data_IF_806500552973
#
_entry.id   IF_806500552973
#
_cell.length_a   1.000
_cell.length_b   1.000
_cell.length_c   1.000
_cell.angle_alpha   90.00
_cell.angle_beta   90.00
_cell.angle_gamma   90.00
#
_symmetry.space_group_name_H-M   'P 1'
#
loop_
_entity.id
_entity.type
_entity.pdbx_description
1 polymer ?
#
# COMPACT_ATOMS: atom_id res chain seq x y z
N UNK A 1 -12.14 8.94 22.75
CA UNK A 1 -11.93 7.97 21.65
C UNK A 1 -12.10 6.81 22.14
N UNK A 2 -13.30 6.22 21.79
CA UNK A 2 -13.50 4.68 22.90
C UNK A 2 -12.55 3.63 21.89
N UNK A 3 -12.11 2.85 22.51
CA UNK A 3 -11.30 1.69 22.35
C UNK A 3 -12.14 1.02 22.60
N UNK A 4 -12.23 -0.26 21.54
CA UNK A 4 -12.94 -0.88 21.34
C UNK A 4 -12.00 -2.58 21.38
N UNK A 5 -12.19 -3.42 22.47
CA UNK A 5 -11.80 -4.69 22.76
C UNK A 5 -11.68 -5.41 21.56
N UNK A 6 -10.68 -5.96 20.58
CA UNK A 6 -10.65 -6.88 19.89
C UNK A 6 -11.27 -7.86 19.91
N UNK A 7 -12.11 -9.05 19.01
CA UNK A 7 -13.19 -9.70 19.57
C UNK A 7 -12.74 -11.09 19.58
N UNK A 8 -11.49 -11.42 19.47
CA UNK A 8 -10.71 -12.48 20.12
C UNK A 8 -10.87 -14.02 18.88
N UNK A 9 -11.35 -13.14 18.15
CA UNK A 9 -12.09 -14.65 16.73
C UNK A 9 -10.54 -14.45 15.99
N UNK A 10 -10.80 -16.26 15.63
CA UNK A 10 -9.58 -16.62 14.44
C UNK A 10 -8.83 -16.12 13.65
N UNK A 11 -9.77 -14.91 13.13
CA UNK A 11 -9.47 -14.52 11.76
C UNK A 11 -8.84 -12.71 12.13
N UNK A 12 -8.28 -12.29 13.12
CA UNK A 12 -8.05 -11.58 13.54
C UNK A 12 -6.46 -11.50 13.52
N UNK A 13 -5.49 -10.98 12.36
CA UNK A 13 -4.58 -10.99 12.43
C UNK A 13 -3.82 -9.62 13.03
N UNK A 14 -3.71 -9.34 13.43
CA UNK A 14 -3.50 -7.97 13.92
C UNK A 14 -4.02 -7.60 15.49
N UNK A 15 -2.81 -7.01 16.24
CA UNK A 15 -2.94 -6.37 17.60
C UNK A 15 -2.88 -4.85 17.49
N UNK A 16 -3.50 -3.94 17.63
CA UNK A 16 -2.92 -2.69 18.28
C UNK A 16 -2.67 -2.40 19.46
N UNK A 17 -1.61 -1.49 19.86
CA UNK A 17 -1.17 -1.12 21.01
C UNK A 17 -0.93 0.12 21.18
N UNK A 18 -1.89 0.61 22.06
CA UNK A 18 -2.34 1.81 22.14
C UNK A 18 -1.50 2.55 22.68
N UNK A 19 -0.43 2.33 23.81
CA UNK A 19 0.46 3.05 24.51
C UNK A 19 1.99 3.49 23.38
N UNK A 20 1.90 2.83 22.32
CA UNK A 20 2.92 2.87 21.30
C UNK A 20 2.72 3.31 20.46
N UNK A 21 1.46 3.21 19.98
CA UNK A 21 0.71 3.37 18.39
C UNK A 21 1.10 2.33 17.34
N UNK A 22 1.52 0.97 17.52
CA UNK A 22 1.66 0.07 16.85
C UNK A 22 0.73 -0.98 16.60
N UNK A 23 0.93 -1.66 15.52
CA UNK A 23 0.14 -3.20 15.45
C UNK A 23 0.92 -4.19 14.96
N UNK A 24 0.80 -5.46 15.72
CA UNK A 24 1.57 -6.42 15.81
C UNK A 24 0.92 -7.28 14.67
N UNK A 25 1.82 -8.24 14.49
CA UNK A 25 1.45 -9.63 14.00
C UNK A 25 0.97 -10.22 14.83
N UNK A 26 -0.17 -11.34 14.95
CA UNK A 26 -0.25 -12.49 15.69
C UNK A 26 1.03 -13.48 16.15
N UNK A 27 1.42 -13.45 14.80
CA UNK A 27 2.46 -14.69 14.79
C UNK A 27 3.93 -14.49 14.90
N UNK A 28 4.78 -12.96 14.81
CA UNK A 28 5.57 -13.15 14.87
C UNK A 28 6.24 -11.77 16.03
N UNK A 29 5.57 -11.33 16.17
CA UNK A 29 5.32 -10.06 16.92
C UNK A 29 6.51 -8.91 16.90
N UNK A 30 6.57 -8.98 15.72
CA UNK A 30 6.80 -7.21 14.73
C UNK A 30 5.90 -6.75 15.07
N UNK A 31 6.61 -5.58 15.53
CA UNK A 31 5.95 -4.11 15.34
C UNK A 31 5.77 -2.94 14.23
N UNK A 32 4.74 -2.91 14.17
CA UNK A 32 4.40 -1.99 12.93
C UNK A 32 4.46 -0.65 13.58
N UNK A 33 5.12 0.46 13.03
CA UNK A 33 4.69 1.54 13.55
C UNK A 33 3.52 1.66 12.59
N UNK A 34 2.47 2.79 13.19
CA UNK A 34 1.65 3.20 12.15
C UNK A 34 1.57 5.04 12.52
N UNK A 35 2.56 5.73 11.91
CA UNK A 35 2.91 6.83 12.15
C UNK A 35 3.28 7.40 10.74
N UNK A 36 2.27 7.51 9.85
CA UNK A 36 2.46 8.41 8.66
C UNK A 36 1.19 8.37 7.94
N UNK A 37 0.78 9.82 7.72
CA UNK A 37 -0.69 9.91 7.21
C UNK A 37 -0.59 9.40 5.84
N UNK A 38 0.47 9.06 5.17
CA UNK A 38 0.43 8.46 3.42
C UNK A 38 1.01 6.73 3.67
N UNK A 39 0.49 6.50 3.20
CA UNK A 39 0.26 4.66 3.19
C UNK A 39 0.30 3.90 1.92
N UNK A 40 1.31 3.27 1.54
CA UNK A 40 1.50 1.88 0.79
C UNK A 40 1.45 1.18 0.95
N UNK A 41 -0.21 0.54 0.39
CA UNK A 41 -0.10 -1.20 1.23
C UNK A 41 -0.14 -2.13 -0.91
N UNK A 42 0.37 -3.28 -0.33
CA UNK A 42 0.75 -3.90 -1.76
C UNK A 42 0.19 -5.15 -1.49
N UNK A 43 -0.14 -6.31 -2.28
CA UNK A 43 -0.64 -7.55 -2.60
C UNK A 43 -0.21 -8.54 -3.55
N UNK A 44 0.50 -9.08 -3.64
CA UNK A 44 0.34 -10.37 -5.04
C UNK A 44 -0.50 -10.55 -5.39
N UNK A 45 -0.68 -10.72 -7.04
CA UNK A 45 -1.75 -11.49 -7.36
C UNK A 45 -1.22 -12.37 -8.11
N UNK A 46 -2.13 -13.56 -8.26
CA UNK A 46 -1.94 -15.03 -9.10
C UNK A 46 -1.15 -14.51 -10.08
N UNK A 47 -1.14 -14.06 -11.15
CA UNK A 47 -0.08 -13.58 -12.46
C UNK A 47 1.05 -12.89 -12.30
N UNK A 48 1.17 -13.01 -11.03
CA UNK A 48 2.39 -12.23 -10.61
C UNK A 48 2.68 -10.64 -10.79
N UNK A 49 1.83 -9.85 -11.18
CA UNK A 49 1.47 -8.87 -10.75
C UNK A 49 1.37 -8.48 -9.30
N UNK A 50 1.25 -6.80 -8.78
CA UNK A 50 0.94 -6.41 -7.81
C UNK A 50 0.03 -5.60 -7.77
N UNK A 51 -1.11 -6.01 -6.66
CA UNK A 51 -2.32 -5.11 -6.15
C UNK A 51 -1.77 -3.92 -5.51
N UNK A 52 -1.79 -3.30 -5.31
CA UNK A 52 -1.06 -1.67 -4.73
C UNK A 52 -2.61 -0.61 -4.15
N UNK A 53 -2.78 0.02 -3.02
CA UNK A 53 -3.18 1.28 -2.50
C UNK A 53 -2.64 1.69 -2.33
N UNK A 54 -2.64 3.10 -2.49
CA UNK A 54 -1.89 4.59 -2.40
C UNK A 54 -3.42 5.21 -1.30
N UNK A 55 -3.22 5.43 -0.58
CA UNK A 55 -3.69 5.65 0.78
C UNK A 55 -3.54 7.15 1.77
N UNK A 56 -3.84 8.30 1.44
CA UNK A 56 -3.87 9.32 2.05
C UNK A 56 -4.96 9.72 2.93
N UNK A 57 -4.17 9.27 4.62
CA UNK A 57 -5.33 9.30 5.48
C UNK A 57 -5.49 10.88 6.50
N UNK A 58 -4.02 11.73 5.91
CA UNK A 58 -4.45 12.89 6.09
C UNK A 58 -5.37 14.02 6.35
N UNK A 59 -5.21 14.94 6.83
CA UNK A 59 -6.98 15.41 7.10
C UNK A 59 -6.80 17.14 6.48
N UNK A 60 -5.88 17.46 5.60
CA UNK A 60 -6.07 18.50 5.06
C UNK A 60 -5.29 18.50 4.02
N UNK A 61 -4.12 17.90 3.73
CA UNK A 61 -3.29 18.34 2.40
C UNK A 61 -3.65 17.14 1.29
N UNK A 62 -3.31 17.78 -0.07
CA UNK A 62 -3.60 16.71 -1.47
C UNK A 62 -1.78 16.60 -1.14
N UNK A 63 -1.55 14.92 -1.31
CA UNK A 63 -0.09 14.64 -1.47
C UNK A 63 0.12 13.71 -2.72
N UNK A 64 1.45 13.94 -2.49
CA UNK A 64 2.01 12.68 -3.61
C UNK A 64 2.50 11.40 -2.98
N UNK A 65 2.49 10.01 -3.29
CA UNK A 65 2.64 8.82 -2.98
C UNK A 65 2.81 8.52 -4.13
N UNK A 66 4.21 7.54 -3.48
CA UNK A 66 5.14 6.85 -4.14
C UNK A 66 5.29 5.87 -3.80
N UNK A 67 4.70 4.51 -5.09
CA UNK A 67 5.20 3.53 -4.44
C UNK A 67 6.54 2.94 -5.50
N UNK A 68 7.94 2.21 -4.89
CA UNK A 68 9.17 1.81 -5.26
C UNK A 68 8.70 0.33 -5.73
N UNK A 69 9.60 -0.49 -6.50
CA UNK A 69 9.72 -1.85 -7.09
C UNK A 69 10.11 -2.18 -6.04
N UNK A 70 11.36 -1.56 -5.67
CA UNK A 70 11.67 -2.62 -4.48
C UNK A 70 10.44 -3.34 -3.46
N UNK A 71 10.20 -2.15 -2.98
CA UNK A 71 9.20 -2.35 -1.59
C UNK A 71 7.70 -3.39 -2.03
N UNK A 72 7.76 -3.67 -3.34
CA UNK A 72 6.57 -4.78 -3.96
C UNK A 72 7.40 -5.68 -4.71
N UNK A 73 8.54 -6.12 -4.15
CA UNK A 73 9.21 -7.54 -4.65
C UNK A 73 9.71 -7.22 -6.38
N UNK A 74 9.73 -6.16 -6.40
CA UNK A 74 10.31 -5.72 -7.81
C UNK A 74 11.77 -5.82 -7.80
N UNK A 75 12.61 -5.95 -9.12
CA UNK A 75 13.48 -5.08 -9.49
C UNK A 75 13.44 -3.33 -9.65
N UNK A 76 15.19 -2.79 -9.52
CA UNK A 76 14.56 -1.67 -9.55
C UNK A 76 14.97 -0.95 -10.82
N UNK A 77 15.18 -1.91 -11.82
CA UNK A 77 14.99 -2.46 -13.33
C UNK A 77 14.30 -2.31 -13.99
N UNK A 78 13.23 -3.31 -13.30
CA UNK A 78 12.40 -3.33 -14.18
C UNK A 78 11.43 -2.81 -14.25
N UNK A 79 10.95 -2.90 -15.99
CA UNK A 79 9.90 -2.12 -16.64
C UNK A 79 8.26 -2.84 -16.14
N UNK A 80 7.61 -2.01 -15.68
CA UNK A 80 6.25 -2.31 -15.46
C UNK A 80 5.25 -1.81 -15.58
N UNK A 81 3.98 -2.10 -16.51
CA UNK A 81 2.65 -1.28 -16.77
C UNK A 81 2.12 -0.96 -15.66
N UNK A 82 1.15 0.32 -15.40
CA UNK A 82 0.79 0.47 -14.11
C UNK A 82 -0.70 1.09 -14.61
N UNK A 83 -1.32 0.81 -13.95
CA UNK A 83 -2.74 0.47 -14.46
C UNK A 83 -3.87 0.92 -13.07
N UNK A 84 -4.95 1.96 -13.35
CA UNK A 84 -5.24 2.62 -12.00
C UNK A 84 -6.97 2.07 -12.29
N UNK A 85 -7.40 0.62 -11.20
CA UNK A 85 -8.56 -0.05 -11.11
C UNK A 85 -9.66 0.81 -10.94
N UNK A 86 -10.06 1.82 -10.45
CA UNK A 86 -10.98 2.75 -10.24
C UNK A 86 -11.38 3.14 -11.85
N UNK A 87 -10.48 4.25 -12.64
CA UNK A 87 -11.01 4.47 -13.88
C UNK A 87 -10.58 3.37 -14.56
N UNK A 88 -10.37 2.43 -14.82
CA UNK A 88 -9.77 1.15 -15.35
C UNK A 88 -8.89 1.66 -17.01
N UNK A 89 -7.99 2.77 -16.58
CA UNK A 89 -7.40 3.31 -17.21
C UNK A 89 -5.88 2.82 -17.03
N UNK A 90 -5.11 2.35 -18.33
CA UNK A 90 -3.45 1.99 -18.15
C UNK A 90 -2.81 4.06 -17.62
N UNK A 91 -1.88 4.07 -16.84
CA UNK A 91 -1.30 5.38 -16.33
C UNK A 91 -0.19 4.81 -17.73
N UNK A 92 0.15 3.87 -17.63
CA UNK A 92 1.75 3.98 -18.79
C UNK A 92 2.46 2.68 -18.60
N UNK A 93 3.80 2.91 -18.94
CA UNK A 93 5.05 2.36 -18.47
C UNK A 93 6.07 2.96 -17.75
N UNK A 94 6.19 2.30 -16.50
CA UNK A 94 7.04 3.05 -15.26
C UNK A 94 8.21 1.94 -15.36
N UNK A 95 9.91 2.69 -14.69
CA UNK A 95 10.98 1.92 -14.39
C UNK A 95 11.20 2.56 -12.77
N UNK A 96 11.63 1.37 -12.17
CA UNK A 96 11.83 1.54 -10.91
C UNK A 96 10.66 1.91 -9.65
N UNK A 97 9.69 2.89 -9.99
CA UNK A 97 8.77 3.55 -9.15
C UNK A 97 7.67 4.00 -10.15
N UNK A 98 6.68 4.24 -9.05
CA UNK A 98 5.63 5.00 -9.76
C UNK A 98 5.39 5.87 -8.85
N UNK A 99 4.97 7.60 -9.01
CA UNK A 99 3.98 8.43 -8.16
C UNK A 99 2.96 9.14 -8.62
N UNK A 100 1.63 8.47 -7.89
CA UNK A 100 0.87 9.66 -7.85
C UNK A 100 0.48 10.49 -7.36
N UNK A 101 0.69 11.82 -7.88
CA UNK A 101 -0.11 13.05 -7.59
C UNK A 101 -1.11 13.28 -7.33
N UNK A 102 -1.19 14.41 -6.02
CA UNK A 102 -2.75 15.01 -6.08
C UNK A 102 -3.39 13.68 -5.08
N UNK A 103 -3.34 13.25 -4.61
CA UNK A 103 -4.30 12.34 -3.56
C UNK A 103 -4.79 12.87 -2.48
N UNK A 104 -5.78 13.46 -2.81
CA UNK A 104 -6.79 14.51 -1.93
C UNK A 104 -6.59 13.81 -0.15
N UNK A 105 -7.05 15.09 0.83
CA UNK A 105 -7.02 13.85 1.91
C UNK A 105 -8.54 13.23 2.18
N UNK A 106 -8.37 12.16 3.22
CA UNK A 106 -8.79 10.51 3.12
C UNK A 106 -8.95 10.00 1.91
N UNK A 107 -8.45 9.99 0.91
CA UNK A 107 -8.92 9.76 -0.30
C UNK A 107 -7.74 8.28 -0.72
N UNK A 108 -8.51 7.55 -1.82
CA UNK A 108 -6.90 6.39 -1.76
C UNK A 108 -7.28 5.97 -3.71
N UNK A 109 -6.23 5.42 -3.86
CA UNK A 109 -5.64 4.90 -5.53
C UNK A 109 -5.71 3.00 -5.25
N UNK A 110 -6.31 2.97 -6.10
CA UNK A 110 -5.96 1.57 -5.99
C UNK A 110 -5.43 0.93 -7.73
N UNK A 111 -4.29 0.32 -7.59
CA UNK A 111 -3.07 0.37 -8.86
C UNK A 111 -3.17 -1.06 -9.11
N UNK A 112 -3.20 -1.51 -10.51
CA UNK A 112 -2.23 -3.03 -10.44
C UNK A 112 -1.33 -2.60 -11.27
N UNK A 113 -0.32 -3.80 -10.60
CA UNK A 113 1.37 -3.18 -11.48
C UNK A 113 2.06 -4.26 -11.92
N UNK A 114 2.23 -4.59 -13.01
CA UNK A 114 2.53 -5.83 -13.42
C UNK A 114 4.08 -5.23 -14.00
N UNK A 115 4.83 -6.60 -13.88
CA UNK A 115 5.81 -6.43 -14.53
C UNK A 115 5.91 -6.87 -15.61
N UNK A 116 6.94 -6.25 -16.59
CA UNK A 116 7.45 -6.43 -18.29
C UNK A 116 7.74 -7.90 -18.00
N UNK A 117 7.75 -8.79 -18.61
CA UNK A 117 9.26 -9.98 -18.91
C UNK A 117 10.55 -9.48 -19.78
N UNK A 118 11.40 -9.39 -18.95
CA UNK A 118 12.91 -8.90 -19.57
C UNK A 118 12.48 -10.16 -20.59
N UNK A 119 13.34 -9.52 -22.24
CA UNK A 119 13.44 -10.80 -23.23
C UNK A 119 14.54 -11.26 -22.74
#
# INVERSE_FOLDING_TARGET
VDAHTCNEQDYQQWLWNATDGTVQTKHDGQCLTVLQELEVWAGSLSDHSQAVVLLNRGNTESESITVKWTDIGFSNDQAAVVRNLWTREDLGIFTSNFTSPNITYHSVIMLKITPMRNK
#
